data_IF_799499150702
#
_entry.id   IF_799499150702
#
_cell.length_a   1.000
_cell.length_b   1.000
_cell.length_c   1.000
_cell.angle_alpha   90.00
_cell.angle_beta   90.00
_cell.angle_gamma   90.00
#
_symmetry.space_group_name_H-M   'P 1'
#
loop_
_entity.id
_entity.type
_entity.pdbx_description
1 polymer ?
#
# COMPACT_ATOMS: atom_id res chain seq x y z
N UNK A 1 -17.67 66.53 5.73
CA UNK A 1 -18.09 65.40 5.05
C UNK A 1 -17.61 64.25 6.37
N UNK A 2 -18.01 63.10 7.52
CA UNK A 2 -17.56 62.40 8.70
C UNK A 2 -17.41 61.34 7.39
N UNK A 3 -16.00 61.11 7.26
CA UNK A 3 -15.38 59.18 6.40
C UNK A 3 -16.12 58.77 7.72
N UNK A 4 -17.08 57.73 7.48
CA UNK A 4 -17.60 56.88 8.60
C UNK A 4 -16.16 55.59 8.09
N UNK A 5 -15.12 55.59 8.88
CA UNK A 5 -14.71 54.22 9.16
C UNK A 5 -15.83 53.20 9.11
N UNK A 6 -15.72 52.21 7.86
CA UNK A 6 -16.14 50.94 8.27
C UNK A 6 -16.01 50.35 9.64
N UNK A 7 -16.84 49.65 10.38
CA UNK A 7 -16.51 48.98 11.35
C UNK A 7 -15.37 47.44 10.99
N UNK A 8 -14.57 47.58 12.28
CA UNK A 8 -14.04 46.32 11.75
C UNK A 8 -15.01 44.79 11.56
N UNK A 9 -14.65 44.17 10.25
CA UNK A 9 -15.76 43.23 10.13
C UNK A 9 -15.67 42.40 11.52
N UNK A 10 -16.22 41.97 12.40
CA UNK A 10 -16.13 40.82 13.19
C UNK A 10 -16.78 39.69 12.71
N UNK A 11 -15.54 38.73 13.15
CA UNK A 11 -15.75 37.02 12.82
C UNK A 11 -17.11 36.64 12.68
N UNK A 12 -17.70 35.85 11.88
CA UNK A 12 -19.50 35.11 12.72
C UNK A 12 -18.85 34.45 13.99
N UNK A 13 -20.25 34.67 14.64
CA UNK A 13 -19.79 33.60 15.95
C UNK A 13 -20.05 32.31 15.56
N UNK A 14 -19.19 31.37 16.06
CA UNK A 14 -19.44 29.96 15.82
C UNK A 14 -19.59 29.18 17.33
N UNK A 15 -20.17 28.33 17.17
CA UNK A 15 -21.20 27.63 18.11
C UNK A 15 -19.71 26.81 19.06
N UNK A 16 -19.65 26.58 20.44
CA UNK A 16 -19.43 26.41 21.26
C UNK A 16 -19.14 24.97 21.22
N UNK A 17 -18.26 23.76 21.03
CA UNK A 17 -16.45 24.40 21.41
C UNK A 17 -15.35 24.84 19.83
N UNK A 18 -16.11 25.42 19.15
CA UNK A 18 -15.15 25.72 17.83
C UNK A 18 -14.44 26.76 18.07
N UNK A 19 -13.06 26.93 17.50
CA UNK A 19 -12.55 27.90 17.57
C UNK A 19 -12.45 28.84 16.08
N UNK A 20 -12.00 29.98 16.13
CA UNK A 20 -12.03 30.59 14.32
C UNK A 20 -10.65 30.42 14.56
N UNK A 21 -10.02 29.90 13.06
CA UNK A 21 -8.72 29.87 12.43
C UNK A 21 -8.84 31.02 11.15
N UNK A 22 -7.67 31.19 10.88
CA UNK A 22 -7.43 32.07 9.58
C UNK A 22 -5.94 31.50 9.12
N UNK A 23 -6.33 31.07 7.57
CA UNK A 23 -5.70 30.72 6.49
C UNK A 23 -4.91 31.43 5.38
N UNK A 24 -4.08 31.86 4.86
CA UNK A 24 -4.32 32.75 3.77
C UNK A 24 -3.79 31.32 2.85
N UNK A 25 -4.25 31.15 2.12
CA UNK A 25 -4.21 30.44 0.81
C UNK A 25 -4.10 31.33 -0.73
N UNK A 26 -5.13 32.31 -0.76
CA UNK A 26 -5.46 32.80 -1.98
C UNK A 26 -5.01 34.22 -1.84
N UNK A 27 -4.51 35.04 -0.87
CA UNK A 27 -4.48 36.15 -0.64
C UNK A 27 -5.38 37.54 -1.16
N UNK A 28 -6.43 37.18 -0.74
CA UNK A 28 -7.83 37.74 -1.00
C UNK A 28 -8.31 38.70 0.30
N UNK A 29 -9.47 39.34 0.37
CA UNK A 29 -9.81 39.69 1.39
C UNK A 29 -11.47 38.98 1.61
N UNK A 30 -12.31 38.10 1.26
CA UNK A 30 -13.07 37.56 1.11
C UNK A 30 -12.48 35.79 1.84
N UNK A 31 -12.90 35.22 2.95
CA UNK A 31 -12.75 34.23 3.84
C UNK A 31 -14.01 33.48 3.68
N UNK A 32 -13.58 32.50 3.03
CA UNK A 32 -14.58 30.93 2.88
C UNK A 32 -14.62 30.13 4.14
N UNK A 33 -15.78 30.01 4.58
CA UNK A 33 -15.12 28.66 5.58
C UNK A 33 -15.12 27.40 5.56
N UNK A 34 -14.28 26.67 6.26
CA UNK A 34 -13.59 25.50 6.19
C UNK A 34 -13.81 25.13 7.62
N UNK A 35 -13.84 23.62 7.47
CA UNK A 35 -13.96 22.55 8.60
C UNK A 35 -12.03 22.35 8.60
N UNK A 36 -11.04 22.49 9.79
CA UNK A 36 -10.59 22.07 9.65
C UNK A 36 -9.88 21.18 11.06
N UNK A 37 -9.83 19.69 10.14
CA UNK A 37 -9.57 19.08 11.10
C UNK A 37 -8.14 18.27 11.76
N UNK A 38 -7.34 18.46 13.21
CA UNK A 38 -6.19 17.33 12.73
C UNK A 38 -6.17 15.88 13.19
N UNK A 39 -5.63 15.38 12.40
CA UNK A 39 -5.90 13.47 13.02
C UNK A 39 -4.83 13.07 13.43
N UNK A 40 -5.13 11.41 13.85
CA UNK A 40 -3.59 11.20 14.13
C UNK A 40 -4.26 9.69 13.30
N UNK A 41 -3.47 9.17 12.67
CA UNK A 41 -3.75 7.88 11.87
C UNK A 41 -2.96 6.81 12.08
N UNK A 42 -3.64 5.59 12.06
CA UNK A 42 -2.02 4.57 11.89
C UNK A 42 -2.55 3.38 10.46
N UNK A 43 -2.03 2.92 9.56
CA UNK A 43 -2.09 2.04 8.59
C UNK A 43 -1.80 1.16 8.98
N UNK A 44 -2.34 0.11 8.43
CA UNK A 44 -2.49 -1.36 8.65
C UNK A 44 -1.89 -2.04 7.31
N UNK A 45 -1.12 -2.66 6.93
CA UNK A 45 -0.46 -3.92 5.91
C UNK A 45 0.41 -4.83 6.02
N UNK A 46 -0.20 -5.81 5.59
CA UNK A 46 0.57 -7.19 5.40
C UNK A 46 0.57 -7.57 7.22
N UNK A 47 -0.09 -7.56 8.32
CA UNK A 47 0.15 -7.03 9.18
C UNK A 47 1.31 -6.23 10.48
N UNK A 48 1.50 -5.47 9.49
CA UNK A 48 2.55 -4.52 10.17
C UNK A 48 1.98 -2.69 10.37
N UNK A 49 1.62 -2.39 11.39
CA UNK A 49 1.14 -1.19 11.57
C UNK A 49 2.26 0.00 11.38
N UNK A 50 1.92 1.06 10.55
CA UNK A 50 2.76 2.25 10.31
C UNK A 50 2.86 2.65 12.03
N UNK A 51 4.28 3.76 11.50
CA UNK A 51 3.81 4.98 12.80
C UNK A 51 3.06 5.52 12.87
N UNK A 52 2.14 6.54 13.83
CA UNK A 52 1.43 7.19 13.72
C UNK A 52 1.44 8.42 12.76
N UNK A 53 0.95 8.57 11.93
CA UNK A 53 0.72 10.04 11.08
C UNK A 53 -0.28 11.13 11.25
N UNK A 54 -0.14 12.33 11.45
CA UNK A 54 -0.73 13.15 11.74
C UNK A 54 -0.60 14.00 10.59
N UNK A 55 -2.06 14.30 10.31
CA UNK A 55 -2.61 15.51 8.78
C UNK A 55 -3.34 16.31 9.28
N UNK A 56 -3.65 17.04 8.86
CA UNK A 56 -4.47 18.36 8.83
C UNK A 56 -5.26 18.28 7.79
N UNK A 57 -6.23 18.22 7.86
CA UNK A 57 -7.41 18.18 6.44
C UNK A 57 -8.25 19.22 6.70
N UNK A 58 -8.64 20.20 5.68
CA UNK A 58 -9.71 21.38 5.82
C UNK A 58 -10.61 20.84 4.34
N UNK A 59 -11.82 20.99 4.83
CA UNK A 59 -13.28 20.68 4.13
C UNK A 59 -13.81 21.90 4.11
N UNK A 60 -14.09 22.55 3.06
CA UNK A 60 -15.06 23.56 2.63
C UNK A 60 -16.63 23.27 2.68
N UNK A 61 -16.80 24.41 3.37
CA UNK A 61 -18.65 25.07 3.85
C UNK A 61 -19.02 25.89 2.73
N UNK A 62 -19.69 25.27 1.81
CA UNK A 62 -20.49 26.16 1.03
C UNK A 62 -21.66 26.45 1.95
N UNK A 63 -22.68 27.46 1.45
CA UNK A 63 -23.39 27.88 2.41
C UNK A 63 -24.88 27.35 2.45
N UNK A 64 -24.99 26.82 1.25
CA UNK A 64 -26.20 25.98 1.18
C UNK A 64 -25.65 24.46 0.96
N UNK A 65 -24.53 23.79 1.61
CA UNK A 65 -24.33 22.41 2.06
C UNK A 65 -24.74 22.24 2.87
N UNK A 66 -25.56 20.74 2.50
CA UNK A 66 -26.50 19.63 3.85
C UNK A 66 -24.58 18.99 4.54
N UNK A 67 -25.44 18.65 6.00
CA UNK A 67 -24.45 18.08 6.57
C UNK A 67 -24.18 16.39 5.90
N UNK A 68 -24.79 16.49 5.64
CA UNK A 68 -24.43 14.58 5.00
C UNK A 68 -22.87 14.94 3.83
N UNK A 69 -22.56 16.00 3.52
CA UNK A 69 -22.00 16.54 1.97
C UNK A 69 -20.36 16.85 2.23
N UNK A 70 -20.44 16.87 3.95
CA UNK A 70 -19.44 17.41 4.17
C UNK A 70 -18.02 16.89 3.93
N UNK A 71 -18.03 15.39 3.82
CA UNK A 71 -16.97 14.66 3.45
C UNK A 71 -17.06 14.02 1.70
N UNK A 72 -17.72 14.44 1.53
CA UNK A 72 -18.14 14.15 0.19
C UNK A 72 -17.09 14.63 -0.96
N UNK A 73 -16.29 15.96 -0.36
CA UNK A 73 -15.56 16.38 -1.53
C UNK A 73 -14.11 16.30 -1.16
N UNK A 74 -13.13 16.40 -2.28
CA UNK A 74 -12.09 16.10 -1.77
C UNK A 74 -10.65 17.63 -0.44
N UNK A 75 -10.69 16.58 0.39
CA UNK A 75 -9.92 17.51 1.37
C UNK A 75 -8.77 17.65 0.72
N UNK A 76 -8.37 19.35 1.22
CA UNK A 76 -7.17 19.98 1.12
C UNK A 76 -6.12 19.55 2.40
N UNK A 77 -5.62 19.32 2.25
CA UNK A 77 -4.27 19.13 3.24
C UNK A 77 -3.35 20.33 3.53
N UNK A 78 -3.75 20.63 4.97
CA UNK A 78 -2.86 22.15 4.98
C UNK A 78 -1.82 22.03 6.50
N UNK A 79 -0.75 22.80 6.41
CA UNK A 79 0.32 22.66 7.06
C UNK A 79 -0.79 23.33 8.47
N UNK A 80 -0.63 22.57 9.86
CA UNK A 80 -0.89 23.02 11.17
C UNK A 80 -0.28 24.50 11.06
N UNK A 81 0.54 24.59 11.42
CA UNK A 81 1.45 25.77 11.72
C UNK A 81 1.29 27.19 10.78
N UNK A 82 0.44 26.86 9.69
CA UNK A 82 -0.04 28.27 8.71
C UNK A 82 -1.39 28.56 9.39
N UNK A 83 -2.19 27.88 10.24
CA UNK A 83 -3.56 27.89 10.99
C UNK A 83 -3.30 29.31 12.05
N UNK A 84 -3.65 30.79 11.67
CA UNK A 84 -3.33 31.61 12.44
C UNK A 84 -4.67 31.60 13.51
N UNK A 85 -4.84 32.18 14.71
CA UNK A 85 -5.77 32.64 16.31
C UNK A 85 -5.80 33.96 15.78
N UNK A 86 -4.96 34.60 14.97
CA UNK A 86 -4.88 36.37 15.25
C UNK A 86 -5.84 36.36 13.81
N UNK A 87 -7.17 36.97 14.03
CA UNK A 87 -8.10 37.65 12.69
C UNK A 87 -6.89 38.76 11.68
N UNK A 88 -7.00 38.60 10.62
CA UNK A 88 -5.93 39.96 9.87
C UNK A 88 -7.37 40.70 9.58
N UNK A 89 -6.99 42.31 8.86
CA UNK A 89 -7.76 42.91 8.99
C UNK A 89 -8.60 43.63 7.86
N UNK A 90 -9.58 43.61 7.46
CA UNK A 90 -10.38 44.18 6.35
C UNK A 90 -10.76 43.07 5.59
N UNK A 91 -10.84 41.31 6.13
CA UNK A 91 -11.45 40.39 6.16
C UNK A 91 -13.04 40.42 5.64
N UNK A 92 -13.60 40.05 4.76
CA UNK A 92 -15.17 40.07 4.63
C UNK A 92 -15.12 38.38 4.80
N UNK A 93 -16.35 38.05 5.15
CA UNK A 93 -16.33 36.79 5.59
C UNK A 93 -17.82 36.22 4.69
N UNK A 94 -17.83 35.02 3.84
CA UNK A 94 -18.83 33.88 3.54
C UNK A 94 -19.81 33.33 5.06
N UNK A 95 -21.28 33.31 4.58
CA UNK A 95 -22.15 32.67 5.60
C UNK A 95 -21.37 30.96 5.50
N UNK A 96 -21.55 30.46 6.76
CA UNK A 96 -21.47 29.59 7.16
C UNK A 96 -23.01 28.76 6.79
N UNK A 97 -22.99 27.11 6.91
CA UNK A 97 -23.92 26.40 5.97
C UNK A 97 -24.75 26.46 7.57
N UNK A 98 -26.59 26.04 6.90
CA UNK A 98 -27.46 26.43 8.81
C UNK A 98 -26.99 24.92 9.75
N UNK A 99 -26.34 23.98 9.41
CA UNK A 99 -25.87 22.66 9.83
C UNK A 99 -24.38 23.19 10.83
N UNK A 100 -23.44 23.78 10.28
CA UNK A 100 -22.47 24.76 11.11
C UNK A 100 -23.10 26.05 11.97
N UNK A 101 -23.68 26.81 11.72
CA UNK A 101 -24.22 27.89 12.36
C UNK A 101 -25.21 27.30 13.51
N UNK A 102 -25.85 26.33 13.73
CA UNK A 102 -26.49 25.94 14.97
C UNK A 102 -25.88 25.77 15.88
N UNK A 103 -26.61 26.02 17.02
CA UNK A 103 -26.10 25.80 18.45
C UNK A 103 -25.45 24.10 18.90
N UNK A 104 -25.75 23.28 17.84
CA UNK A 104 -25.62 22.23 18.20
C UNK A 104 -24.23 21.92 17.03
N UNK A 105 -24.06 22.90 16.36
CA UNK A 105 -23.17 22.43 14.67
C UNK A 105 -21.75 21.87 15.34
N UNK A 106 -21.19 22.23 16.21
CA UNK A 106 -20.28 21.34 16.47
C UNK A 106 -20.48 19.96 16.65
N UNK A 107 -21.35 19.59 17.83
CA UNK A 107 -21.86 17.92 17.51
C UNK A 107 -21.75 17.40 16.21
N UNK A 108 -22.48 18.37 15.32
CA UNK A 108 -22.78 17.54 13.96
C UNK A 108 -21.65 17.44 13.08
N UNK A 109 -20.59 18.54 13.28
CA UNK A 109 -19.72 17.96 12.45
C UNK A 109 -18.83 16.48 13.58
N UNK A 110 -18.33 16.84 14.41
CA UNK A 110 -17.85 16.04 15.65
C UNK A 110 -18.21 14.64 14.94
N UNK A 111 -19.70 14.46 14.73
CA UNK A 111 -20.03 13.25 14.59
C UNK A 111 -19.97 12.82 12.86
N UNK A 112 -20.16 13.31 11.91
CA UNK A 112 -19.82 13.32 10.86
C UNK A 112 -18.35 12.69 10.57
N UNK A 113 -17.38 13.46 10.97
CA UNK A 113 -16.13 13.09 11.57
C UNK A 113 -15.70 11.86 11.46
N UNK A 114 -16.17 12.09 13.08
CA UNK A 114 -15.98 10.27 13.38
C UNK A 114 -16.67 8.78 12.93
N UNK A 115 -17.38 9.40 11.84
CA UNK A 115 -18.59 8.54 11.18
C UNK A 115 -17.82 7.89 10.04
N UNK A 116 -17.16 8.64 9.44
CA UNK A 116 -16.76 8.87 8.01
C UNK A 116 -14.90 9.26 7.50
N UNK A 117 -14.53 9.92 8.48
CA UNK A 117 -13.26 10.52 8.00
C UNK A 117 -11.69 9.72 7.94
N UNK A 118 -12.51 8.10 8.17
CA UNK A 118 -11.44 7.24 7.79
C UNK A 118 -11.35 7.01 6.29
N UNK A 119 -12.36 7.04 5.66
CA UNK A 119 -12.76 6.86 4.17
C UNK A 119 -11.55 8.04 3.80
N UNK A 120 -11.45 9.32 4.09
CA UNK A 120 -10.79 10.22 3.41
C UNK A 120 -9.29 10.07 4.17
N UNK A 121 -9.06 9.57 4.64
CA UNK A 121 -7.33 9.46 5.18
C UNK A 121 -6.84 8.23 4.39
N UNK A 122 -6.84 8.15 3.32
CA UNK A 122 -5.92 6.80 2.26
C UNK A 122 -4.43 7.27 2.22
N UNK A 123 -3.67 6.06 2.01
CA UNK A 123 -2.02 6.40 2.32
C UNK A 123 -1.95 5.31 0.62
N UNK A 124 -0.68 5.68 -0.42
CA UNK A 124 -0.61 4.65 -1.24
C UNK A 124 0.75 3.64 -0.65
N UNK A 125 0.61 2.81 -0.87
CA UNK A 125 1.76 1.90 -0.48
C UNK A 125 2.32 1.28 -1.54
N UNK A 126 3.37 0.79 -1.84
CA UNK A 126 4.12 -0.49 -2.39
C UNK A 126 4.03 -1.69 -2.15
N UNK A 127 3.54 -2.29 -2.84
CA UNK A 127 3.79 -4.08 -2.78
C UNK A 127 4.26 -4.48 -3.86
N UNK A 128 4.82 -5.72 -3.61
CA UNK A 128 5.34 -6.72 -4.04
C UNK A 128 5.04 -7.80 -3.62
N UNK A 129 3.93 -8.18 -4.92
CA UNK A 129 3.46 -9.69 -4.96
C UNK A 129 4.23 -11.02 -5.03
N UNK A 130 5.57 -10.87 -5.27
CA UNK A 130 6.39 -12.11 -5.22
C UNK A 130 6.76 -12.43 -3.26
N UNK A 131 7.21 -11.40 -2.41
CA UNK A 131 7.43 -11.36 -1.40
C UNK A 131 5.91 -11.36 -0.28
N UNK A 132 4.91 -10.24 -0.87
CA UNK A 132 3.63 -10.29 -0.46
C UNK A 132 4.00 -9.58 1.15
N UNK A 133 4.99 -7.90 0.60
CA UNK A 133 5.08 -6.96 1.75
C UNK A 133 5.05 -6.13 1.09
N UNK A 134 4.54 -4.90 1.91
CA UNK A 134 4.48 -3.72 1.62
C UNK A 134 5.82 -2.75 1.79
N UNK A 135 5.71 -1.50 1.39
CA UNK A 135 6.85 -0.30 1.69
C UNK A 135 5.96 -0.07 2.69
N UNK A 136 7.38 0.91 3.72
CA UNK A 136 6.56 1.97 4.55
C UNK A 136 6.17 2.89 3.90
N UNK A 137 5.14 4.01 5.16
CA UNK A 137 4.64 5.30 4.28
C UNK A 137 5.65 5.75 3.85
N UNK A 138 5.61 6.66 2.67
CA UNK A 138 6.48 7.22 2.26
C UNK A 138 7.72 6.88 1.64
N UNK A 139 7.81 5.28 1.78
CA UNK A 139 9.20 4.97 1.26
C UNK A 139 9.13 5.04 -0.50
N UNK A 140 10.08 5.10 -0.86
CA UNK A 140 9.94 5.07 -2.73
C UNK A 140 10.40 3.56 -3.06
N UNK A 141 10.29 3.63 -3.99
CA UNK A 141 10.52 1.91 -5.19
C UNK A 141 11.89 1.62 -4.98
N UNK A 142 12.85 2.22 -4.77
CA UNK A 142 14.52 1.71 -4.63
C UNK A 142 15.04 1.60 -3.22
N UNK A 143 14.40 2.09 -1.99
CA UNK A 143 14.48 2.11 -0.73
C UNK A 143 13.46 0.96 -0.17
N UNK A 144 12.31 0.58 -1.17
CA UNK A 144 11.68 -0.88 -0.84
C UNK A 144 12.27 -1.89 -1.23
N UNK A 145 12.52 -1.65 -2.70
CA UNK A 145 13.85 -2.87 -3.31
C UNK A 145 14.95 -3.06 -2.40
N UNK A 146 15.53 -1.93 -1.95
CA UNK A 146 16.87 -2.19 -1.26
C UNK A 146 16.33 -3.04 0.30
N UNK A 147 15.05 -2.66 0.93
CA UNK A 147 14.69 -3.23 2.18
C UNK A 147 14.55 -4.51 2.16
N UNK A 148 13.47 -5.33 0.75
CA UNK A 148 13.44 -6.10 0.29
C UNK A 148 14.35 -7.26 0.50
N UNK A 149 15.71 -6.93 -0.38
CA UNK A 149 17.10 -7.66 -0.65
C UNK A 149 17.59 -7.91 0.68
N UNK A 150 17.45 -7.27 1.94
CA UNK A 150 17.84 -7.01 2.95
C UNK A 150 17.05 -8.16 3.90
N UNK A 151 16.15 -8.45 3.57
CA UNK A 151 14.98 -9.20 4.63
C UNK A 151 15.32 -10.61 4.82
N UNK A 152 14.98 -11.34 6.61
CA UNK A 152 15.29 -12.51 6.67
C UNK A 152 14.81 -13.37 5.82
N UNK A 153 13.39 -13.27 5.53
CA UNK A 153 12.65 -13.85 4.99
C UNK A 153 12.73 -14.12 3.47
N UNK A 154 13.59 -13.02 2.77
CA UNK A 154 14.29 -13.60 1.37
C UNK A 154 15.39 -14.16 1.32
N UNK A 155 16.37 -14.10 2.61
CA UNK A 155 17.63 -14.72 2.98
C UNK A 155 17.12 -16.06 2.93
N UNK A 156 16.08 -16.44 3.89
CA UNK A 156 15.65 -17.80 4.07
C UNK A 156 15.22 -18.49 3.15
N UNK A 157 14.41 -17.63 1.84
CA UNK A 157 14.03 -18.00 0.60
C UNK A 157 14.93 -18.11 -0.06
N UNK A 158 16.00 -17.43 -0.32
CA UNK A 158 17.30 -17.74 -1.03
C UNK A 158 17.68 -18.93 -0.74
N UNK A 159 18.62 -18.91 0.12
CA UNK A 159 18.92 -20.55 0.86
C UNK A 159 18.26 -21.62 0.58
N UNK A 160 17.14 -21.76 0.72
CA UNK A 160 16.18 -22.58 0.20
C UNK A 160 16.21 -22.85 -1.13
N UNK A 161 16.30 -22.15 -1.95
CA UNK A 161 16.48 -21.88 -3.54
C UNK A 161 18.07 -22.71 -3.53
N UNK A 162 19.02 -22.24 -2.85
CA UNK A 162 20.37 -22.38 -3.17
C UNK A 162 20.64 -23.68 -3.04
N UNK A 163 19.90 -24.32 -1.82
CA UNK A 163 19.80 -26.16 -1.85
C UNK A 163 19.42 -26.72 -3.15
N UNK A 164 18.16 -26.10 -3.48
CA UNK A 164 17.59 -26.84 -4.42
C UNK A 164 18.14 -26.37 -5.49
N UNK A 165 19.40 -25.52 -5.93
CA UNK A 165 19.86 -25.63 -6.70
C UNK A 165 21.14 -26.57 -7.20
N UNK A 166 21.69 -26.42 -5.80
CA UNK A 166 22.60 -27.31 -5.64
C UNK A 166 22.34 -28.74 -5.83
N UNK A 167 21.40 -29.09 -5.31
CA UNK A 167 20.82 -31.04 -5.58
C UNK A 167 20.88 -30.90 -6.91
N UNK A 168 20.22 -30.01 -7.82
CA UNK A 168 19.95 -30.56 -8.85
C UNK A 168 21.48 -30.07 -9.89
N UNK A 169 21.62 -29.59 -9.50
CA UNK A 169 23.43 -29.58 -10.06
C UNK A 169 23.84 -30.64 -9.83
N UNK A 170 24.17 -31.23 -8.83
CA UNK A 170 25.09 -32.70 -8.55
C UNK A 170 23.96 -33.50 -9.28
N UNK A 171 22.85 -33.55 -9.37
CA UNK A 171 21.40 -34.58 -9.82
C UNK A 171 22.06 -34.63 -11.13
N UNK A 172 22.31 -33.61 -12.05
CA UNK A 172 22.64 -33.12 -13.24
C UNK A 172 23.73 -33.81 -13.46
N UNK A 173 25.35 -33.64 -12.43
CA UNK A 173 26.72 -33.99 -12.73
C UNK A 173 26.52 -35.36 -12.39
N UNK A 174 26.39 -35.89 -11.49
CA UNK A 174 25.99 -37.78 -11.64
C UNK A 174 25.40 -38.18 -12.77
N UNK A 175 24.58 -37.68 -13.05
CA UNK A 175 23.66 -38.53 -14.50
C UNK A 175 24.59 -38.21 -15.68
N UNK A 176 25.40 -37.68 -16.27
CA UNK A 176 26.55 -36.98 -16.92
C UNK A 176 27.44 -38.18 -17.20
N UNK A 177 27.94 -38.52 -15.92
CA UNK A 177 28.63 -39.62 -15.69
C UNK A 177 28.13 -40.98 -15.73
N UNK A 178 27.17 -41.42 -14.97
CA UNK A 178 25.80 -42.64 -15.41
C UNK A 178 25.66 -42.84 -16.80
N UNK A 179 25.19 -41.96 -17.80
CA UNK A 179 24.69 -42.43 -18.85
C UNK A 179 25.86 -43.44 -19.80
N UNK A 180 26.79 -43.30 -18.98
CA UNK A 180 28.13 -44.11 -19.61
C UNK A 180 27.89 -46.23 -19.13
N UNK A 181 26.27 -46.29 -17.98
CA UNK A 181 26.42 -47.78 -17.23
C UNK A 181 25.14 -47.98 -16.70
N UNK A 182 24.59 -49.02 -16.91
CA UNK A 182 23.24 -49.97 -16.38
C UNK A 182 22.35 -49.47 -15.13
N UNK A 183 22.11 -48.41 -14.79
CA UNK A 183 21.75 -48.20 -13.52
C UNK A 183 20.63 -47.48 -13.98
N UNK A 184 20.00 -47.13 -14.92
CA UNK A 184 19.10 -46.32 -15.01
C UNK A 184 17.16 -46.38 -14.61
N UNK A 185 16.69 -47.48 -14.25
CA UNK A 185 15.60 -47.50 -13.71
C UNK A 185 15.27 -47.13 -12.26
N UNK A 186 16.32 -47.61 -11.30
CA UNK A 186 16.01 -47.17 -10.17
C UNK A 186 15.87 -45.26 -9.48
N UNK A 187 16.80 -44.72 -10.51
CA UNK A 187 17.22 -43.14 -10.56
C UNK A 187 15.80 -42.69 -11.30
N UNK A 188 14.71 -43.38 -11.94
CA UNK A 188 14.18 -42.54 -12.72
C UNK A 188 12.65 -42.23 -11.22
N UNK A 189 12.47 -43.50 -10.48
CA UNK A 189 11.81 -43.50 -9.12
C UNK A 189 11.70 -42.27 -8.29
N UNK A 190 13.19 -41.97 -7.89
CA UNK A 190 13.93 -41.24 -7.21
C UNK A 190 13.62 -39.97 -7.66
N UNK A 191 13.63 -39.96 -9.27
CA UNK A 191 13.70 -38.15 -9.93
C UNK A 191 11.81 -37.69 -9.97
N UNK A 192 11.17 -38.81 -9.89
CA UNK A 192 9.69 -38.59 -9.85
C UNK A 192 9.30 -37.91 -8.60
N UNK A 193 9.58 -38.75 -7.47
CA UNK A 193 9.45 -38.13 -6.08
C UNK A 193 9.77 -36.63 -5.69
N UNK A 194 11.09 -36.64 -6.25
CA UNK A 194 11.82 -34.92 -5.95
C UNK A 194 10.54 -34.04 -6.83
N UNK A 195 10.43 -34.13 -7.81
CA UNK A 195 9.49 -33.69 -8.98
C UNK A 195 8.46 -32.96 -8.39
N UNK A 196 7.19 -34.35 -8.03
CA UNK A 196 5.94 -34.01 -6.85
C UNK A 196 6.31 -33.08 -5.82
N UNK A 197 7.55 -33.12 -5.04
CA UNK A 197 7.98 -32.05 -3.76
C UNK A 197 8.21 -30.76 -3.93
N UNK A 198 8.86 -30.62 -5.69
CA UNK A 198 9.11 -29.16 -5.74
C UNK A 198 7.66 -28.10 -5.84
N UNK A 199 6.41 -29.02 -6.58
CA UNK A 199 5.30 -28.08 -7.06
C UNK A 199 4.22 -27.56 -5.71
N UNK A 200 4.88 -28.46 -4.53
CA UNK A 200 3.60 -28.20 -3.28
C UNK A 200 4.35 -26.78 -3.00
N UNK A 201 6.35 -26.31 -3.54
CA UNK A 201 6.17 -25.07 -2.88
C UNK A 201 5.87 -23.33 -3.68
N UNK A 202 5.98 -23.54 -4.90
CA UNK A 202 5.90 -22.79 -5.84
C UNK A 202 4.43 -22.48 -5.88
N UNK A 203 3.43 -22.62 -4.87
CA UNK A 203 2.04 -22.12 -4.81
C UNK A 203 1.08 -21.79 -6.17
N UNK A 204 1.74 -22.09 -6.98
CA UNK A 204 0.87 -22.18 -8.30
C UNK A 204 0.37 -23.74 -9.05
N UNK A 205 -1.16 -23.87 -8.75
CA UNK A 205 -1.78 -24.72 -8.86
C UNK A 205 -1.83 -24.92 -10.23
N UNK A 206 -1.06 -25.09 -11.42
CA UNK A 206 -1.45 -25.97 -12.58
C UNK A 206 -1.12 -27.02 -12.47
N UNK A 207 -2.54 -28.17 -12.21
CA UNK A 207 -1.92 -29.41 -12.41
C UNK A 207 -1.51 -29.89 -13.82
N UNK A 208 -0.16 -30.62 -13.71
CA UNK A 208 0.12 -30.93 -15.16
C UNK A 208 -0.45 -32.45 -15.12
N UNK A 209 -1.44 -32.56 -16.13
CA UNK A 209 -2.28 -33.88 -16.10
C UNK A 209 -0.67 -34.81 -16.77
N UNK A 210 -0.38 -35.99 -15.90
CA UNK A 210 0.52 -37.12 -16.06
C UNK A 210 -0.92 -37.97 -16.83
N UNK A 211 -0.87 -38.21 -17.88
CA UNK A 211 -1.23 -38.91 -19.10
C UNK A 211 -0.70 -40.55 -18.74
N UNK A 212 -1.20 -41.00 -18.56
CA UNK A 212 -0.92 -42.97 -18.19
C UNK A 212 -0.12 -42.98 -19.49
N UNK A 213 0.86 -43.58 -19.11
CA UNK A 213 1.90 -44.66 -20.36
C UNK A 213 2.14 -45.76 -19.74
N UNK A 214 1.02 -46.80 -20.65
CA UNK A 214 1.71 -47.79 -20.58
C UNK A 214 2.24 -48.57 -21.60
N UNK A 215 3.10 -49.54 -21.00
CA UNK A 215 3.99 -50.05 -21.88
C UNK A 215 4.73 -50.30 -23.53
N UNK A 216 5.89 -50.71 -23.26
CA UNK A 216 6.74 -51.11 -24.31
C UNK A 216 7.84 -50.16 -25.13
N UNK A 217 8.85 -50.23 -24.44
CA UNK A 217 9.96 -49.54 -24.38
C UNK A 217 11.06 -50.12 -25.75
N UNK A 218 10.93 -49.79 -26.79
CA UNK A 218 12.16 -49.60 -27.74
C UNK A 218 13.51 -49.04 -26.91
N UNK A 219 14.69 -49.18 -27.48
CA UNK A 219 15.98 -49.02 -27.32
C UNK A 219 16.14 -47.87 -27.41
N UNK A 220 15.78 -47.24 -28.36
CA UNK A 220 15.19 -45.84 -29.22
C UNK A 220 14.78 -44.94 -28.41
N UNK A 221 13.64 -45.42 -28.10
CA UNK A 221 12.47 -44.58 -27.71
C UNK A 221 13.34 -43.97 -26.11
N UNK A 222 14.27 -44.96 -25.19
CA UNK A 222 14.28 -45.06 -23.57
C UNK A 222 15.57 -43.71 -24.24
N UNK A 223 16.32 -43.35 -25.29
CA UNK A 223 17.41 -42.31 -25.59
C UNK A 223 16.70 -40.97 -25.70
N UNK A 224 15.75 -40.60 -26.41
CA UNK A 224 14.88 -39.88 -26.38
C UNK A 224 14.38 -39.28 -25.39
N UNK A 225 13.77 -40.23 -24.88
CA UNK A 225 13.23 -40.09 -23.57
C UNK A 225 14.30 -39.59 -22.14
N UNK A 226 15.35 -39.84 -22.20
CA UNK A 226 16.81 -39.04 -21.26
C UNK A 226 16.97 -38.03 -21.89
N UNK A 227 17.00 -37.57 -23.08
CA UNK A 227 17.19 -36.48 -23.67
C UNK A 227 16.40 -35.40 -23.18
N UNK A 228 14.99 -35.61 -23.26
CA UNK A 228 13.90 -35.01 -23.09
C UNK A 228 13.89 -34.57 -21.20
N UNK A 229 14.58 -35.40 -20.68
CA UNK A 229 14.30 -34.92 -19.28
C UNK A 229 15.25 -34.50 -19.00
N UNK A 230 16.79 -34.49 -19.61
CA UNK A 230 17.75 -33.52 -19.29
C UNK A 230 17.40 -32.23 -19.38
N UNK A 231 16.99 -32.01 -20.53
CA UNK A 231 16.50 -30.61 -21.11
C UNK A 231 15.18 -30.26 -20.19
N UNK A 232 14.52 -30.82 -19.69
CA UNK A 232 13.47 -30.40 -18.49
C UNK A 232 14.01 -30.16 -16.96
N UNK A 233 15.06 -30.72 -16.71
CA UNK A 233 15.70 -30.60 -15.59
C UNK A 233 16.51 -28.99 -15.51
N UNK A 234 17.45 -29.21 -16.83
CA UNK A 234 17.85 -27.80 -16.94
C UNK A 234 17.16 -26.46 -17.50
N UNK A 235 15.97 -27.17 -17.79
CA UNK A 235 15.32 -25.89 -17.98
C UNK A 235 14.54 -25.04 -16.51
N UNK A 236 14.35 -26.30 -15.72
CA UNK A 236 13.78 -25.83 -14.32
C UNK A 236 15.23 -25.64 -13.52
N UNK A 237 16.14 -25.71 -13.49
CA UNK A 237 18.08 -25.11 -13.12
C UNK A 237 17.73 -23.95 -13.45
N UNK A 238 17.65 -23.34 -14.71
CA UNK A 238 17.35 -22.24 -15.24
C UNK A 238 15.94 -20.93 -14.59
N UNK A 239 15.23 -21.93 -14.18
CA UNK A 239 14.14 -21.55 -13.80
C UNK A 239 14.12 -20.78 -12.33
N UNK A 240 15.07 -21.78 -11.81
CA UNK A 240 15.26 -21.48 -9.98
C UNK A 240 16.72 -20.32 -10.23
N UNK A 241 17.26 -20.34 -11.15
CA UNK A 241 18.38 -19.65 -11.05
C UNK A 241 17.98 -18.03 -11.30
N UNK A 242 16.82 -18.25 -12.00
CA UNK A 242 16.23 -17.00 -12.39
C UNK A 242 15.35 -16.22 -11.51
N UNK A 243 14.41 -17.12 -10.56
CA UNK A 243 14.09 -16.80 -9.51
C UNK A 243 14.84 -15.95 -8.00
N UNK A 244 16.14 -17.23 -7.87
CA UNK A 244 17.10 -16.55 -7.03
C UNK A 244 17.34 -15.25 -7.52
N UNK A 245 17.60 -15.17 -8.95
CA UNK A 245 18.17 -13.57 -9.10
C UNK A 245 17.19 -12.43 -9.12
N UNK A 246 16.34 -12.47 -9.20
CA UNK A 246 15.15 -12.05 -8.95
C UNK A 246 14.94 -11.66 -7.20
N UNK A 247 15.15 -12.74 -6.49
CA UNK A 247 15.19 -12.33 -4.99
C UNK A 247 16.48 -11.59 -4.30
N UNK A 248 17.55 -11.60 -5.42
CA UNK A 248 18.85 -10.35 -4.89
C UNK A 248 18.58 -9.04 -5.56
N UNK A 249 17.79 -9.08 -6.27
CA UNK A 249 17.73 -7.58 -7.10
C UNK A 249 15.97 -7.44 -7.39
N UNK A 250 15.23 -7.47 -6.90
CA UNK A 250 14.10 -7.32 -6.91
C UNK A 250 13.50 -6.13 -8.05
N UNK A 251 13.23 -6.87 -9.00
CA UNK A 251 12.65 -5.22 -10.55
C UNK A 251 11.64 -4.61 -9.39
N UNK A 252 11.99 -3.41 -9.69
CA UNK A 252 10.63 -2.24 -9.37
C UNK A 252 9.46 -2.43 -10.15
N UNK A 253 9.57 -2.82 -11.70
CA UNK A 253 8.74 -2.81 -12.39
C UNK A 253 7.52 -3.77 -12.19
N UNK A 254 7.54 -4.83 -10.99
CA UNK A 254 6.89 -5.33 -10.51
C UNK A 254 5.93 -5.19 -9.79
N UNK A 255 6.48 -3.94 -9.16
CA UNK A 255 5.88 -3.49 -7.97
C UNK A 255 4.36 -2.78 -8.48
N UNK A 256 3.61 -2.77 -7.64
CA UNK A 256 2.29 -2.75 -7.69
C UNK A 256 2.20 -1.45 -6.62
N UNK A 257 1.07 -0.26 -6.90
CA UNK A 257 0.90 0.91 -5.67
C UNK A 257 -0.42 0.38 -5.18
N UNK A 258 -1.18 0.60 -3.98
CA UNK A 258 -2.32 -0.02 -3.45
C UNK A 258 -2.10 1.04 -2.59
N UNK A 259 -3.82 1.74 -2.68
CA UNK A 259 -4.15 2.47 -1.81
C UNK A 259 -4.56 1.93 -0.08
N UNK A 260 -4.64 2.07 0.63
CA UNK A 260 -5.04 1.13 1.93
C UNK A 260 -5.88 2.60 2.96
N UNK A 261 -6.50 2.16 3.21
CA UNK A 261 -7.17 3.24 4.48
C UNK A 261 -7.26 2.49 5.93
N UNK A 262 -6.93 3.53 6.94
CA UNK A 262 -6.94 3.31 8.35
C UNK A 262 -8.33 2.50 8.95
N UNK A 263 -8.65 1.46 9.56
CA UNK A 263 -9.78 1.27 10.35
C UNK A 263 -10.31 2.50 11.30
N UNK A 264 -11.65 2.62 11.60
CA UNK A 264 -11.96 3.65 12.18
C UNK A 264 -11.29 4.04 13.73
N UNK A 265 -10.86 2.17 14.23
CA UNK A 265 -10.09 2.58 15.73
C UNK A 265 -8.69 3.07 15.49
N UNK A 266 -8.53 2.81 14.20
CA UNK A 266 -6.95 3.45 14.03
C UNK A 266 -6.65 4.81 13.67
N UNK A 267 -8.28 6.06 13.93
CA UNK A 267 -8.10 7.13 13.19
C UNK A 267 -7.97 8.03 14.80
N UNK A 268 -8.10 8.47 15.03
CA UNK A 268 -7.88 10.01 16.28
C UNK A 268 -8.12 11.37 15.57
N UNK A 269 -9.33 11.81 16.23
CA UNK A 269 -9.40 13.32 15.93
C UNK A 269 -8.74 14.11 16.86
N UNK A 270 -7.62 14.48 16.77
CA UNK A 270 -7.01 15.30 18.07
C UNK A 270 -8.03 17.00 18.00
N UNK A 271 -8.24 17.55 16.85
CA UNK A 271 -8.98 18.54 16.79
C UNK A 271 -9.39 19.12 15.84
N UNK A 272 -10.75 20.10 15.97
CA UNK A 272 -11.44 20.13 14.29
C UNK A 272 -11.88 21.81 14.93
N UNK A 273 -11.82 22.47 14.14
CA UNK A 273 -12.12 24.14 14.62
C UNK A 273 -12.52 24.68 12.84
N UNK A 274 -13.08 25.91 12.85
CA UNK A 274 -13.26 26.71 11.42
C UNK A 274 -12.43 27.35 10.65
N UNK A 275 -11.75 27.19 9.50
CA UNK A 275 -10.62 27.93 9.48
C UNK A 275 -11.17 28.78 8.38
N UNK A 276 -11.17 30.20 7.93
CA UNK A 276 -11.39 31.31 7.62
C UNK A 276 -10.28 31.10 6.73
N UNK A 277 -10.90 30.67 5.28
CA UNK A 277 -9.75 30.60 3.85
C UNK A 277 -9.81 31.78 3.34
N UNK A 278 -8.80 32.44 3.28
CA UNK A 278 -8.83 34.07 2.04
C UNK A 278 -7.52 33.77 1.07
#
# INVERSE_FOLDING_TARGET
PRTSTPAPAMSPALPAPLKAKYLDLRGGNMAEPYVVVKTAARYKAGGVASEEVKRTLAFRLAPDMASGELLDQEPTEVDDDRLSSDMPEGLMFADLPAFAAANDGAKVIERILRDRLDDRLTAELIFDPVTKKFSNLGEDEAAFAARLAGTSTVSTKRDALDTKIAKLERDLSMKSQELKGRKFEKWMSILTALLANLNVFTGSSKKVKTTGMGSVLTKNRMENTAESRKEALEAQLKELKAQREELDAPDPSRFERRTIKPTKTDVSIVRYDIAWVY
#
